data_IF_985685897297
#
_entry.id   IF_985685897297
#
_cell.length_a   1.000
_cell.length_b   1.000
_cell.length_c   1.000
_cell.angle_alpha   90.00
_cell.angle_beta   90.00
_cell.angle_gamma   90.00
#
_symmetry.space_group_name_H-M   'P 1'
#
loop_
_entity.id
_entity.type
_entity.pdbx_description
1 polymer ?
#
# COMPACT_ATOMS: atom_id res chain seq x y z
N UNK A 1 -1.83 17.33 -19.91
CA UNK A 1 -2.16 18.73 -19.35
C UNK A 1 -0.88 18.32 -18.19
N UNK A 2 -0.07 19.39 -17.20
CA UNK A 2 0.82 18.89 -16.74
C UNK A 2 0.99 18.44 -15.09
N UNK A 3 -0.17 18.43 -14.70
CA UNK A 3 -0.65 18.04 -13.35
C UNK A 3 -1.08 16.64 -13.67
N UNK A 4 -1.67 15.51 -14.72
CA UNK A 4 -2.09 14.60 -14.83
C UNK A 4 -0.69 14.20 -14.46
N UNK A 5 0.31 14.17 -15.70
CA UNK A 5 1.53 13.53 -16.16
C UNK A 5 2.15 13.51 -14.68
N UNK A 6 2.25 14.39 -13.69
CA UNK A 6 3.18 13.99 -12.33
C UNK A 6 2.07 13.39 -11.12
N UNK A 7 0.80 13.57 -11.31
CA UNK A 7 0.16 12.04 -10.46
C UNK A 7 0.24 11.04 -11.38
N UNK A 8 0.59 10.56 -12.71
CA UNK A 8 0.40 9.53 -13.20
C UNK A 8 1.53 8.78 -12.77
N UNK A 9 3.19 9.71 -12.53
CA UNK A 9 4.60 8.98 -12.43
C UNK A 9 4.04 8.87 -11.12
N UNK A 10 3.69 9.58 -9.94
CA UNK A 10 3.96 9.64 -8.44
C UNK A 10 2.65 8.36 -8.15
N UNK A 11 1.58 8.09 -8.89
CA UNK A 11 1.08 6.89 -9.11
C UNK A 11 1.77 5.36 -8.67
N UNK A 12 2.21 5.58 -10.40
CA UNK A 12 2.99 4.65 -10.86
C UNK A 12 4.72 4.10 -9.42
N UNK A 13 5.23 5.01 -9.53
CA UNK A 13 6.30 5.35 -8.38
C UNK A 13 5.73 3.93 -6.84
N UNK A 14 4.60 5.09 -6.69
CA UNK A 14 3.47 4.23 -5.28
C UNK A 14 3.61 2.69 -5.08
N UNK A 15 2.74 2.45 -6.64
CA UNK A 15 1.81 1.31 -6.92
C UNK A 15 3.21 0.18 -7.10
N UNK A 16 3.79 0.52 -7.98
CA UNK A 16 5.09 -0.03 -8.19
C UNK A 16 6.03 -0.54 -6.95
N UNK A 17 5.45 -0.41 -5.81
CA UNK A 17 6.49 -0.74 -4.30
C UNK A 17 5.32 -1.90 -3.75
N UNK A 18 4.05 -1.87 -4.53
CA UNK A 18 3.22 -3.22 -3.57
C UNK A 18 2.72 -4.32 -4.76
N UNK A 19 2.43 -3.72 -6.29
CA UNK A 19 1.95 -4.81 -7.19
C UNK A 19 3.09 -4.96 -7.86
N UNK A 20 3.16 -6.14 -8.99
CA UNK A 20 4.04 -6.76 -9.96
C UNK A 20 3.83 -6.17 -11.56
N UNK A 21 2.42 -6.39 -11.50
CA UNK A 21 1.88 -6.53 -12.99
C UNK A 21 1.14 -5.03 -12.96
N UNK A 22 1.84 -3.87 -12.68
CA UNK A 22 1.20 -2.62 -13.38
C UNK A 22 0.90 -2.43 -14.41
N UNK A 23 0.23 -2.35 -15.26
CA UNK A 23 0.24 -1.60 -16.83
C UNK A 23 0.10 0.36 -16.17
N UNK A 24 1.27 0.22 -16.60
CA UNK A 24 1.01 1.95 -16.77
C UNK A 24 0.49 2.42 -17.87
N UNK A 25 -0.05 1.59 -19.03
CA UNK A 25 -1.03 1.96 -20.02
C UNK A 25 -2.27 2.10 -19.20
N UNK A 26 -2.77 1.38 -19.00
CA UNK A 26 -4.24 1.39 -18.41
C UNK A 26 -4.50 2.56 -17.13
N UNK A 27 -3.33 2.73 -16.49
CA UNK A 27 -2.80 4.04 -15.23
C UNK A 27 -2.88 5.24 -16.33
N UNK A 28 -2.14 5.23 -17.02
CA UNK A 28 -2.08 6.83 -18.01
C UNK A 28 -3.90 6.72 -18.68
N UNK A 29 -4.86 5.75 -19.22
CA UNK A 29 -5.91 6.31 -19.53
C UNK A 29 -6.97 6.70 -18.93
N UNK A 30 -6.52 5.50 -17.48
CA UNK A 30 -8.09 6.29 -16.25
C UNK A 30 -7.96 7.48 -15.81
N UNK A 31 -6.94 8.29 -15.90
CA UNK A 31 -6.43 9.42 -15.45
C UNK A 31 -7.18 10.51 -16.34
N UNK A 32 -7.18 10.05 -17.35
CA UNK A 32 -7.91 10.94 -18.42
C UNK A 32 -8.85 11.16 -18.42
N UNK A 33 -10.02 10.19 -17.83
CA UNK A 33 -11.25 10.10 -17.21
C UNK A 33 -11.51 10.73 -15.69
N UNK A 34 -10.51 10.70 -15.51
CA UNK A 34 -11.04 11.44 -14.07
C UNK A 34 -10.74 9.74 -13.10
N UNK A 35 -11.41 8.81 -13.54
CA UNK A 35 -11.50 7.32 -12.91
C UNK A 35 -10.31 6.19 -13.27
N UNK A 36 -9.61 5.78 -12.03
CA UNK A 36 -8.66 5.36 -12.30
C UNK A 36 -9.09 3.68 -11.61
N UNK A 37 -9.00 2.60 -12.36
CA UNK A 37 -9.03 1.02 -11.92
C UNK A 37 -8.24 0.22 -12.44
N UNK A 38 -7.86 -0.61 -11.58
CA UNK A 38 -6.81 -1.63 -12.30
C UNK A 38 -7.52 -2.82 -11.62
N UNK A 39 -7.73 -4.00 -12.54
CA UNK A 39 -7.92 -5.31 -11.60
C UNK A 39 -6.64 -6.47 -11.32
N UNK A 40 -7.05 -7.34 -11.12
CA UNK A 40 -6.11 -8.98 -10.92
C UNK A 40 -4.61 -8.92 -10.65
N UNK A 41 -4.98 -7.44 -9.74
CA UNK A 41 -3.11 -6.85 -9.66
C UNK A 41 -2.46 -8.35 -8.25
N UNK A 42 -1.15 -8.72 -8.91
CA UNK A 42 -0.30 -9.01 -8.50
C UNK A 42 0.39 -8.98 -6.96
N UNK A 43 0.13 -9.34 -5.96
CA UNK A 43 1.25 -8.42 -4.47
C UNK A 43 2.34 -8.89 -4.54
N UNK A 44 3.50 -7.97 -4.66
CA UNK A 44 4.72 -7.92 -4.42
C UNK A 44 4.91 -9.10 -2.83
N UNK A 45 6.13 -10.12 -3.65
CA UNK A 45 6.28 -11.20 -2.43
C UNK A 45 6.84 -9.60 -1.02
N UNK A 46 7.68 -9.12 -1.26
CA UNK A 46 8.45 -8.23 -0.62
C UNK A 46 7.69 -7.27 0.00
N UNK A 47 6.25 -7.43 0.39
CA UNK A 47 5.82 -6.16 0.75
C UNK A 47 5.65 -6.10 1.83
N UNK A 48 5.94 -6.50 2.81
CA UNK A 48 6.51 -6.65 4.42
C UNK A 48 7.66 -7.02 4.80
N UNK A 49 8.51 -6.76 3.86
CA UNK A 49 10.09 -6.93 3.98
C UNK A 49 10.15 -5.50 5.22
N UNK A 50 10.06 -4.79 4.47
CA UNK A 50 9.80 -3.08 5.42
C UNK A 50 9.56 -3.16 6.92
N UNK A 51 8.24 -3.90 6.77
CA UNK A 51 7.74 -4.45 8.50
C UNK A 51 8.74 -5.30 9.58
N UNK A 52 9.56 -5.80 9.26
CA UNK A 52 10.54 -6.56 9.73
C UNK A 52 9.79 -7.57 10.30
N UNK A 53 8.41 -8.24 9.63
CA UNK A 53 7.77 -9.27 10.04
C UNK A 53 8.56 -10.67 9.91
N UNK A 54 8.83 -11.67 11.10
CA UNK A 54 8.68 -13.21 10.88
C UNK A 54 8.19 -13.97 9.81
N UNK A 55 7.92 -13.14 8.52
CA UNK A 55 6.23 -14.02 7.60
C UNK A 55 7.01 -13.11 5.93
N UNK A 56 6.75 -13.51 5.26
CA UNK A 56 7.14 -13.71 4.10
C UNK A 56 5.77 -13.43 3.37
N UNK A 57 5.34 -12.93 2.11
CA UNK A 57 4.04 -13.12 1.18
C UNK A 57 4.57 -14.68 -0.02
N UNK A 58 3.75 -15.41 0.01
CA UNK A 58 4.21 -16.13 -0.69
C UNK A 58 3.47 -15.88 -2.14
N UNK A 59 2.14 -15.61 -1.32
CA UNK A 59 1.07 -15.43 -2.80
C UNK A 59 0.16 -14.15 -2.42
N UNK A 60 0.19 -13.16 -3.20
CA UNK A 60 -0.93 -12.46 -2.82
C UNK A 60 -2.11 -12.12 -3.97
N UNK A 61 -3.37 -11.06 -4.42
CA UNK A 61 -4.01 -10.92 -5.17
C UNK A 61 -4.41 -9.86 -4.65
N UNK A 62 -4.83 -8.61 -5.00
CA UNK A 62 -6.01 -7.59 -5.10
C UNK A 62 -6.79 -7.78 -6.17
N UNK A 63 -8.09 -7.89 -6.35
CA UNK A 63 -8.78 -8.39 -7.34
C UNK A 63 -9.03 -6.98 -8.14
N UNK A 64 -9.05 -5.96 -7.47
CA UNK A 64 -9.51 -4.30 -7.82
C UNK A 64 -9.21 -3.46 -7.04
N UNK A 65 -8.72 -2.47 -7.69
CA UNK A 65 -8.01 -0.90 -7.52
C UNK A 65 -8.62 0.20 -8.04
N UNK A 66 -9.78 0.61 -7.71
CA UNK A 66 -10.46 1.69 -8.57
C UNK A 66 -9.55 2.98 -7.35
N UNK A 67 -10.05 4.28 -8.07
CA UNK A 67 -9.20 5.55 -7.74
C UNK A 67 -10.23 6.64 -8.11
N UNK A 68 -10.77 7.42 -7.38
CA UNK A 68 -11.50 8.31 -8.29
C UNK A 68 -10.68 9.86 -7.83
N UNK A 69 -10.26 10.70 -8.73
CA UNK A 69 -9.40 11.18 -8.68
C UNK A 69 -9.95 12.85 -8.90
N UNK A 70 -10.34 14.23 -8.27
CA UNK A 70 -11.14 15.09 -8.73
C UNK A 70 -10.31 16.04 -9.31
N UNK A 71 -9.68 15.82 -10.39
CA UNK A 71 -8.83 16.73 -10.69
C UNK A 71 -9.09 18.61 -11.46
N UNK A 72 -10.84 18.80 -11.01
CA UNK A 72 -10.92 20.21 -11.24
C UNK A 72 -11.15 20.82 -9.83
N UNK A 73 -11.08 19.97 -8.94
CA UNK A 73 -11.48 20.82 -7.18
C UNK A 73 -10.81 19.57 -6.58
N UNK A 74 -9.04 19.31 -6.60
CA UNK A 74 -8.66 18.85 -5.50
C UNK A 74 -8.42 19.17 -4.06
N UNK A 75 -8.45 21.08 -4.11
CA UNK A 75 -8.31 21.34 -3.03
C UNK A 75 -9.74 21.14 -2.27
N UNK A 76 -10.97 20.95 -2.89
CA UNK A 76 -12.20 20.80 -2.43
C UNK A 76 -13.18 19.54 -2.45
N UNK A 77 -12.40 18.65 -2.83
CA UNK A 77 -13.14 17.00 -3.01
C UNK A 77 -12.16 15.82 -2.57
N UNK A 78 -12.64 15.08 -2.43
CA UNK A 78 -11.83 14.23 -1.60
C UNK A 78 -11.29 12.75 -2.77
N UNK A 79 -10.35 12.77 -2.51
CA UNK A 79 -9.96 10.87 -3.18
C UNK A 79 -10.64 9.67 -2.57
N UNK A 80 -11.31 9.09 -3.16
CA UNK A 80 -11.60 8.22 -2.86
C UNK A 80 -11.02 6.97 -3.66
N UNK A 81 -10.50 5.90 -3.01
CA UNK A 81 -9.45 4.75 -3.12
C UNK A 81 -10.52 3.69 -2.36
N UNK A 82 -10.34 2.71 -3.50
CA UNK A 82 -11.53 1.30 -3.21
C UNK A 82 -11.30 0.62 -3.95
N UNK A 83 -10.70 -0.48 -2.80
CA UNK A 83 -9.53 -1.58 -2.67
C UNK A 83 -10.98 -3.11 -2.50
N UNK A 84 -10.70 -3.67 -3.46
CA UNK A 84 -12.30 -4.59 -3.75
C UNK A 84 -11.42 -6.57 -3.91
N UNK A 85 -11.26 -7.32 -2.74
CA UNK A 85 -10.75 -8.58 -2.61
C UNK A 85 -9.27 -8.55 -2.46
N UNK A 86 -9.13 -8.01 -1.59
CA UNK A 86 -7.14 -8.34 -0.93
C UNK A 86 -6.53 -9.89 -0.55
N UNK A 87 -6.39 -10.40 -1.19
CA UNK A 87 -6.32 -12.18 -0.69
C UNK A 87 -4.84 -12.05 -0.45
N UNK A 88 -3.94 -12.42 0.58
CA UNK A 88 -2.63 -12.44 1.00
C UNK A 88 -2.18 -13.80 1.82
N UNK A 89 -1.64 -14.79 1.35
CA UNK A 89 -1.09 -15.66 1.50
C UNK A 89 0.43 -15.81 2.04
N UNK A 90 0.91 -15.67 3.54
CA UNK A 90 1.99 -15.28 3.92
C UNK A 90 2.32 -16.92 4.50
N UNK A 91 3.79 -16.88 4.49
CA UNK A 91 4.78 -18.47 5.33
C UNK A 91 5.51 -17.37 5.81
N UNK A 92 6.12 -18.56 7.11
CA UNK A 92 7.12 -18.59 7.28
C UNK A 92 8.48 -17.63 7.09
N UNK A 93 9.15 -16.97 7.23
CA UNK A 93 10.49 -15.99 6.75
C UNK A 93 11.56 -17.08 7.76
N UNK A 94 11.70 -18.49 7.40
CA UNK A 94 13.06 -19.35 7.94
C UNK A 94 14.29 -18.79 7.13
N UNK A 95 14.81 -18.11 6.62
CA UNK A 95 15.53 -17.19 6.18
C UNK A 95 16.51 -15.85 7.02
N UNK A 96 15.47 -16.38 7.77
CA UNK A 96 16.57 -15.40 8.85
C UNK A 96 17.42 -16.17 9.70
N UNK A 97 18.41 -16.86 9.45
CA UNK A 97 19.33 -17.34 10.39
C UNK A 97 19.86 -15.68 10.52
N UNK A 98 19.66 -15.63 11.47
CA UNK A 98 20.98 -14.47 12.62
C UNK A 98 22.45 -14.23 12.22
N UNK A 99 22.63 -13.75 11.05
CA UNK A 99 23.98 -13.42 10.37
C UNK A 99 24.07 -12.11 10.87
N UNK A 100 24.76 -12.07 11.74
CA UNK A 100 25.20 -11.06 12.79
C UNK A 100 26.32 -9.69 12.13
N UNK A 101 26.42 -10.47 10.97
CA UNK A 101 27.63 -9.64 9.93
C UNK A 101 27.14 -9.20 9.12
N UNK A 102 26.34 -9.97 8.07
CA UNK A 102 25.16 -9.61 7.05
C UNK A 102 24.69 -7.43 8.20
N UNK A 103 23.65 -7.93 9.42
CA UNK A 103 23.20 -7.09 10.19
C UNK A 103 23.82 -5.85 10.44
N UNK A 104 25.09 -6.14 10.87
CA UNK A 104 26.32 -5.25 11.21
C UNK A 104 26.32 -4.24 9.63
N UNK A 105 26.85 -4.92 8.69
CA UNK A 105 26.95 -4.37 7.57
C UNK A 105 25.72 -3.30 6.96
N UNK A 106 24.67 -3.96 7.19
CA UNK A 106 23.44 -3.11 7.06
C UNK A 106 23.03 -2.23 7.93
N UNK A 107 23.54 -1.85 9.09
CA UNK A 107 23.28 -0.89 10.21
C UNK A 107 24.31 -0.17 9.66
N UNK A 108 25.62 -0.47 9.28
CA UNK A 108 26.72 0.13 8.98
C UNK A 108 26.41 1.19 7.76
N UNK A 109 25.71 0.35 6.60
CA UNK A 109 25.44 0.71 5.44
C UNK A 109 23.99 1.81 5.43
N UNK A 110 23.28 1.65 6.34
CA UNK A 110 22.25 2.70 6.84
C UNK A 110 22.94 3.70 7.47
N UNK A 111 23.61 3.46 8.12
CA UNK A 111 24.28 4.69 9.21
C UNK A 111 25.05 5.63 8.17
N UNK A 112 26.00 4.98 7.06
CA UNK A 112 26.94 5.68 5.69
C UNK A 112 25.85 5.83 4.67
N UNK A 113 24.91 6.30 4.49
CA UNK A 113 23.85 6.30 3.30
C UNK A 113 23.35 7.52 4.26
N UNK A 114 22.64 7.59 5.58
CA UNK A 114 21.98 8.39 6.02
C UNK A 114 23.44 9.56 6.25
N UNK A 115 24.64 9.42 6.51
CA UNK A 115 25.45 10.19 6.58
C UNK A 115 26.19 11.05 5.33
N UNK A 116 25.35 10.47 4.20
CA UNK A 116 25.75 10.51 2.81
C UNK A 116 25.12 11.63 2.20
N UNK A 117 23.42 11.15 2.62
CA UNK A 117 22.85 11.63 2.17
C UNK A 117 22.62 13.34 2.84
N UNK A 118 22.60 13.09 4.26
CA UNK A 118 23.46 14.65 5.11
C UNK A 118 24.30 15.78 4.67
N UNK A 119 25.51 14.97 4.17
CA UNK A 119 26.45 15.80 3.17
C UNK A 119 26.01 15.59 1.48
N UNK A 120 25.37 15.71 1.08
CA UNK A 120 24.82 15.52 -0.02
C UNK A 120 23.58 16.97 -0.18
N UNK A 121 22.79 17.09 1.00
CA UNK A 121 21.97 17.72 0.99
C UNK A 121 22.84 18.79 1.39
N UNK A 122 23.58 19.06 2.37
CA UNK A 122 24.56 20.26 2.69
C UNK A 122 25.35 20.73 1.99
N UNK A 123 26.14 19.87 0.89
CA UNK A 123 26.88 20.42 -0.18
C UNK A 123 25.50 20.90 -1.10
N UNK A 124 24.37 20.50 -1.38
CA UNK A 124 23.99 20.93 -2.53
C UNK A 124 22.80 22.04 -2.01
N UNK A 125 22.86 22.56 -0.58
CA UNK A 125 23.06 23.64 0.16
C UNK A 125 23.81 25.19 -0.09
N UNK A 126 24.77 24.24 -0.58
CA UNK A 126 26.27 25.53 -0.63
C UNK A 126 26.60 25.51 -1.67
N UNK A 127 26.11 24.85 -3.11
CA UNK A 127 26.32 25.23 -3.90
C UNK A 127 25.20 25.36 -5.67
N UNK A 128 24.08 25.39 -4.84
CA UNK A 128 23.17 25.52 -6.05
C UNK A 128 22.35 26.92 -5.59
N UNK A 129 22.32 28.03 -6.40
CA UNK A 129 21.70 28.96 -7.09
C UNK A 129 20.23 28.45 -8.01
N UNK A 130 19.07 28.73 -7.89
CA UNK A 130 18.11 28.06 -7.58
C UNK A 130 17.38 27.13 -8.65
N UNK A 131 17.27 25.94 -8.52
CA UNK A 131 16.62 24.91 -9.56
C UNK A 131 15.74 24.55 -8.18
N UNK A 132 15.00 25.41 -7.68
CA UNK A 132 13.83 25.28 -6.84
C UNK A 132 12.74 25.67 -8.01
N UNK A 133 11.95 25.08 -8.79
CA UNK A 133 11.13 24.81 -8.91
C UNK A 133 9.93 23.85 -9.05
N UNK A 134 10.36 22.43 -8.95
CA UNK A 134 9.20 21.49 -8.23
C UNK A 134 8.80 20.68 -7.61
N UNK A 135 10.27 20.85 -6.67
CA UNK A 135 9.77 20.42 -5.43
C UNK A 135 8.75 20.80 -4.60
N UNK A 136 8.95 22.09 -3.90
CA UNK A 136 7.90 22.39 -3.14
C UNK A 136 5.95 22.54 -3.75
N UNK A 137 5.90 22.74 -5.41
CA UNK A 137 5.25 22.27 -6.35
C UNK A 137 4.29 20.62 -5.95
N UNK A 138 5.10 19.80 -6.33
CA UNK A 138 4.66 18.16 -6.21
C UNK A 138 4.88 17.87 -4.44
N UNK A 139 5.21 18.14 -3.82
CA UNK A 139 5.15 18.58 -2.12
C UNK A 139 3.80 18.28 -1.51
N UNK A 140 3.56 19.62 -2.17
CA UNK A 140 2.28 20.50 -1.88
C UNK A 140 0.85 19.40 -2.48
N UNK A 141 1.07 18.82 -3.50
CA UNK A 141 0.44 18.45 -4.28
C UNK A 141 0.17 16.92 -3.79
N UNK A 142 1.08 16.43 -3.45
CA UNK A 142 1.24 14.80 -2.58
C UNK A 142 0.72 15.27 -1.45
N UNK A 143 0.88 15.86 -0.46
CA UNK A 143 0.50 16.69 0.69
C UNK A 143 -0.88 16.89 0.61
N UNK A 144 -1.51 17.29 -0.42
CA UNK A 144 -3.02 17.33 -0.68
C UNK A 144 -3.44 16.25 -0.89
N UNK A 145 -3.04 15.26 -1.56
CA UNK A 145 -3.74 14.00 -2.16
C UNK A 145 -4.08 12.92 -0.85
N UNK A 146 -2.64 13.19 0.02
CA UNK A 146 -2.76 12.39 1.25
C UNK A 146 -4.22 12.85 2.21
N UNK A 147 -4.18 14.10 2.21
CA UNK A 147 -4.95 15.09 3.18
C UNK A 147 -6.35 14.65 2.83
N UNK A 148 -6.82 14.60 2.25
CA UNK A 148 -8.40 14.57 1.81
C UNK A 148 -8.53 13.03 1.03
N UNK A 149 -7.48 11.57 1.76
CA UNK A 149 -8.27 10.66 0.93
C UNK A 149 -9.04 9.64 1.71
N UNK A 150 -9.57 9.23 0.75
CA UNK A 150 -10.34 8.21 1.45
C UNK A 150 -9.96 7.05 1.26
N UNK A 151 -10.14 6.05 2.24
CA UNK A 151 -9.85 4.65 1.76
C UNK A 151 -10.85 3.83 2.06
N UNK A 152 -11.39 2.62 1.20
CA UNK A 152 -12.15 1.67 1.52
C UNK A 152 -11.64 0.68 0.93
N UNK A 153 -11.43 -0.54 1.46
CA UNK A 153 -10.73 -2.15 1.82
C UNK A 153 -12.39 -2.76 1.84
N UNK A 154 -12.66 -3.99 0.88
CA UNK A 154 -13.64 -4.94 0.76
C UNK A 154 -12.91 -6.18 0.48
N UNK A 155 -13.84 -7.34 1.59
CA UNK A 155 -13.45 -8.83 1.54
C UNK A 155 -11.81 -8.92 2.08
N UNK A 156 -11.45 -8.77 2.72
CA UNK A 156 -9.64 -8.88 3.16
C UNK A 156 -9.93 -10.33 3.45
N UNK A 157 -8.73 -11.24 3.27
CA UNK A 157 -8.22 -12.47 3.60
C UNK A 157 -6.89 -12.59 3.78
N UNK A 158 -6.22 -12.68 4.88
CA UNK A 158 -5.33 -12.59 5.07
C UNK A 158 -4.46 -14.31 5.93
N UNK A 159 -4.51 -14.95 5.44
CA UNK A 159 -3.81 -16.49 5.16
C UNK A 159 -2.45 -16.91 5.97
N UNK A 160 -1.94 -17.28 7.16
CA UNK A 160 -0.70 -17.39 7.47
C UNK A 160 -0.36 -18.93 7.11
N UNK A 161 0.07 -20.01 6.48
CA UNK A 161 0.59 -21.26 6.16
C UNK A 161 2.25 -21.57 6.93
N UNK A 162 2.00 -22.46 7.81
CA UNK A 162 3.18 -23.29 7.94
C UNK A 162 3.20 -24.29 7.92
N UNK A 163 4.57 -24.71 7.82
CA UNK A 163 4.84 -26.20 6.99
C UNK A 163 6.08 -26.60 8.07
N UNK A 164 6.91 -25.56 8.36
CA UNK A 164 8.21 -25.59 8.67
C UNK A 164 8.58 -25.88 10.33
N UNK A 165 7.55 -25.11 11.52
CA UNK A 165 7.57 -25.01 12.56
C UNK A 165 7.56 -25.95 13.19
N UNK A 166 6.57 -26.89 12.60
CA UNK A 166 5.80 -27.98 13.57
C UNK A 166 5.89 -29.26 12.07
N UNK A 167 7.06 -29.69 11.70
CA UNK A 167 7.39 -30.79 10.98
C UNK A 167 6.49 -32.62 10.82
N UNK A 168 5.60 -32.41 11.98
CA UNK A 168 4.93 -33.53 11.85
C UNK A 168 3.03 -32.83 11.72
N UNK A 169 2.98 -31.32 11.69
CA UNK A 169 1.72 -31.07 11.07
C UNK A 169 1.92 -29.61 10.81
N UNK A 170 1.47 -29.34 9.44
CA UNK A 170 1.78 -28.47 9.02
C UNK A 170 -0.10 -27.85 9.39
N UNK A 171 -0.05 -26.74 9.52
CA UNK A 171 -1.42 -25.64 10.01
C UNK A 171 -1.51 -24.48 9.00
N UNK A 172 -2.37 -24.27 9.13
CA UNK A 172 -2.95 -22.67 8.62
C UNK A 172 -3.49 -21.58 9.36
N UNK A 173 -3.43 -20.39 9.64
CA UNK A 173 -4.37 -19.71 10.47
C UNK A 173 -4.78 -18.29 9.18
N UNK A 174 -5.78 -17.94 9.70
CA UNK A 174 -6.43 -16.96 8.63
C UNK A 174 -7.26 -15.39 9.27
N UNK A 175 -7.50 -14.68 8.83
CA UNK A 175 -8.26 -13.46 9.64
C UNK A 175 -8.59 -12.82 8.06
N UNK A 176 -10.17 -12.87 8.25
CA UNK A 176 -10.81 -12.19 7.36
C UNK A 176 -11.48 -11.24 8.31
N UNK A 177 -11.73 -9.96 7.00
CA UNK A 177 -12.61 -8.79 7.11
C UNK A 177 -13.38 -8.82 6.17
N UNK A 178 -14.64 -8.22 6.51
CA UNK A 178 -15.63 -7.93 5.17
C UNK A 178 -15.32 -6.46 4.75
N UNK A 179 -15.30 -5.99 5.47
CA UNK A 179 -14.77 -4.10 5.38
C UNK A 179 -13.70 -3.40 6.18
N UNK A 180 -12.68 -2.23 5.78
CA UNK A 180 -11.95 -2.01 6.45
C UNK A 180 -12.36 -0.20 5.87
N UNK A 181 -12.68 0.52 6.50
CA UNK A 181 -12.59 2.30 5.90
C UNK A 181 -12.18 3.17 6.53
N UNK A 182 -10.85 3.80 6.26
CA UNK A 182 -9.98 4.90 6.29
C UNK A 182 -11.02 6.32 6.16
N UNK A 183 -10.90 7.31 6.79
CA UNK A 183 -11.49 8.44 6.10
C UNK A 183 -10.64 9.73 6.71
N UNK A 184 -10.44 10.37 6.06
CA UNK A 184 -9.82 12.01 7.03
C UNK A 184 -11.38 12.40 7.86
N UNK A 185 -11.37 12.28 8.84
CA UNK A 185 -12.39 13.08 9.35
C UNK A 185 -11.51 14.85 9.52
N UNK A 186 -12.59 15.83 9.41
CA UNK A 186 -12.40 17.10 9.56
C UNK A 186 -12.91 17.35 11.00
N UNK A 187 -12.93 18.53 11.37
CA UNK A 187 -13.35 18.94 13.02
C UNK A 187 -14.99 19.25 12.83
N UNK A 188 -15.56 19.05 11.56
CA UNK A 188 -16.95 19.59 11.02
C UNK A 188 -18.03 18.37 10.80
N UNK A 189 -16.69 17.08 10.46
CA UNK A 189 -17.54 15.78 9.95
C UNK A 189 -17.74 14.93 10.81
N UNK A 190 -18.44 15.12 12.30
CA UNK A 190 -18.97 13.67 12.74
C UNK A 190 -20.22 13.01 11.84
N UNK A 191 -20.07 12.30 10.84
CA UNK A 191 -21.05 11.29 9.96
C UNK A 191 -20.15 10.69 9.49
N UNK A 192 -19.95 9.07 10.60
CA UNK A 192 -19.84 8.19 9.47
C UNK A 192 -20.78 7.97 8.73
N UNK A 193 -20.16 7.39 7.69
CA UNK A 193 -20.95 6.92 6.83
C UNK A 193 -22.19 5.81 7.43
N UNK A 194 -23.47 5.72 7.50
CA UNK A 194 -23.86 4.75 7.82
C UNK A 194 -24.23 3.63 7.42
N UNK A 195 -23.61 2.77 7.83
CA UNK A 195 -24.11 1.32 7.16
C UNK A 195 -25.42 1.02 7.13
N UNK A 196 -25.04 0.21 6.23
CA UNK A 196 -26.99 0.23 5.72
C UNK A 196 -26.35 -1.72 6.53
N UNK A 197 -27.41 -1.41 7.45
CA UNK A 197 -27.42 -2.42 8.55
C UNK A 197 -28.35 -3.86 8.00
N UNK A 198 -27.66 -4.44 7.31
CA UNK A 198 -27.95 -5.84 6.24
C UNK A 198 -27.18 -6.66 7.25
N UNK A 199 -28.32 -7.15 8.26
CA UNK A 199 -27.70 -7.79 9.23
C UNK A 199 -26.59 -8.68 10.04
N UNK A 200 -26.05 -7.62 10.69
CA UNK A 200 -24.65 -8.80 11.63
C UNK A 200 -25.38 -9.79 12.51
N UNK A 201 -25.78 -11.27 11.63
CA UNK A 201 -25.54 -12.79 12.19
C UNK A 201 -24.93 -12.75 13.34
N UNK A 202 -24.47 -12.29 14.93
CA UNK A 202 -23.56 -12.65 15.87
C UNK A 202 -23.39 -14.13 16.03
N UNK A 203 -23.22 -14.91 15.05
CA UNK A 203 -23.14 -16.18 15.30
C UNK A 203 -22.29 -17.06 14.29
N UNK A 204 -21.14 -16.60 13.85
CA UNK A 204 -20.33 -17.06 12.83
C UNK A 204 -18.44 -16.86 12.79
N UNK A 205 -18.19 -16.57 14.34
CA UNK A 205 -16.97 -16.82 14.33
C UNK A 205 -16.38 -18.63 14.18
N UNK A 206 -16.88 -18.92 12.71
CA UNK A 206 -16.36 -20.29 12.11
C UNK A 206 -15.37 -20.18 11.41
N UNK A 207 -13.73 -20.51 11.45
CA UNK A 207 -13.01 -21.48 10.59
C UNK A 207 -13.93 -22.09 9.69
N UNK A 208 -13.84 -21.99 8.57
CA UNK A 208 -13.83 -22.22 7.09
C UNK A 208 -13.07 -22.60 6.65
N UNK A 209 -12.50 -24.28 6.99
CA UNK A 209 -11.42 -24.73 5.85
C UNK A 209 -11.54 -24.31 5.05
N UNK A 210 -10.72 -23.29 3.88
CA UNK A 210 -11.03 -23.58 2.72
C UNK A 210 -10.70 -24.58 2.15
N UNK A 211 -11.21 -25.39 1.20
CA UNK A 211 -10.80 -27.11 0.58
C UNK A 211 -10.60 -26.01 -0.79
N UNK A 212 -9.39 -25.88 -1.91
CA UNK A 212 -8.96 -25.84 -2.73
C UNK A 212 -9.81 -27.12 -3.78
N UNK A 213 -10.45 -26.86 -4.44
CA UNK A 213 -10.69 -28.42 -5.82
C UNK A 213 -9.80 -27.88 -7.05
#
# INVERSE_FOLDING_TARGET
MVFEAVVVELLNRFLNQYVENLDTSQLKIGIWGGDVVLNDLKIKTTLFDDLNLPARVKWGKLGKLAMKIPWKNLYGSQVVVDIEELLIVLIPSNEFKYDAVKEEKWSNEKKQARLRAVEEARKREQDIEPIKQSGGFVEKLVTQIIKNIQIVIRNIHIRYEDKTTNPKSAFSVGVTMSNLSATTTTKESSQLPESSSNGCDNSNFICKAWNPK
#
